data_IF_462418636274
#
_entry.id   IF_462418636274
#
_cell.length_a   1.000
_cell.length_b   1.000
_cell.length_c   1.000
_cell.angle_alpha   90.00
_cell.angle_beta   90.00
_cell.angle_gamma   90.00
#
_symmetry.space_group_name_H-M   'P 1'
#
loop_
_entity.id
_entity.type
_entity.pdbx_description
1 polymer ?
#
# COMPACT_ATOMS: atom_id res chain seq x y z
N UNK A 1 36.14 21.42 -11.57
CA UNK A 1 35.02 22.42 -10.94
C UNK A 1 34.08 21.87 -11.87
N UNK A 2 33.66 22.02 -12.74
CA UNK A 2 32.98 22.09 -14.13
C UNK A 2 32.18 20.25 -14.11
N UNK A 3 33.09 19.66 -14.24
CA UNK A 3 32.71 18.24 -13.94
C UNK A 3 31.55 17.70 -12.72
N UNK A 4 32.28 17.86 -11.81
CA UNK A 4 31.06 18.08 -10.16
C UNK A 4 30.00 18.90 -10.03
N UNK A 5 30.08 19.97 -11.48
CA UNK A 5 28.95 21.06 -11.55
C UNK A 5 27.71 20.27 -12.46
N UNK A 6 28.01 19.66 -13.29
CA UNK A 6 27.37 19.01 -14.15
C UNK A 6 26.93 17.66 -13.33
N UNK A 7 27.66 16.56 -13.07
CA UNK A 7 27.21 15.47 -12.10
C UNK A 7 25.94 16.09 -11.03
N UNK A 8 25.87 16.80 -9.84
CA UNK A 8 25.18 17.34 -9.68
C UNK A 8 23.75 18.10 -10.09
N UNK A 9 24.30 18.86 -11.00
CA UNK A 9 23.10 19.13 -11.93
C UNK A 9 22.18 17.84 -12.39
N UNK A 10 22.84 16.68 -12.85
CA UNK A 10 22.07 15.51 -13.66
C UNK A 10 21.47 14.81 -12.58
N UNK A 11 22.01 14.41 -11.59
CA UNK A 11 21.48 13.88 -9.88
C UNK A 11 19.92 14.81 -9.54
N UNK A 12 20.39 16.32 -9.34
CA UNK A 12 19.59 17.44 -9.29
C UNK A 12 18.06 17.33 -9.76
N UNK A 13 17.76 16.89 -11.60
CA UNK A 13 17.13 16.68 -12.31
C UNK A 13 16.59 15.46 -12.23
N UNK A 14 17.67 14.01 -11.86
CA UNK A 14 17.11 13.39 -11.61
C UNK A 14 16.10 12.93 -10.24
N UNK A 15 16.42 13.70 -9.69
CA UNK A 15 15.79 13.51 -8.06
C UNK A 15 14.61 14.38 -7.95
N UNK A 16 14.55 15.20 -9.08
CA UNK A 16 13.28 16.34 -9.50
C UNK A 16 12.12 15.59 -10.32
N UNK A 17 12.62 14.69 -11.05
CA UNK A 17 12.18 13.85 -11.89
C UNK A 17 11.02 12.52 -11.23
N UNK A 18 12.24 12.00 -9.96
CA UNK A 18 11.56 11.29 -9.27
C UNK A 18 10.54 11.52 -8.50
N UNK A 19 10.82 13.05 -7.80
CA UNK A 19 9.61 13.18 -6.82
C UNK A 19 8.38 13.69 -7.71
N UNK A 20 8.40 14.27 -8.61
CA UNK A 20 7.32 14.73 -10.20
C UNK A 20 6.80 13.71 -10.04
N UNK A 21 7.17 12.39 -10.29
CA UNK A 21 6.75 11.12 -10.57
C UNK A 21 5.86 10.28 -9.49
N UNK A 22 6.39 10.30 -8.07
CA UNK A 22 5.75 9.80 -7.23
C UNK A 22 4.63 10.57 -6.58
N UNK A 23 4.79 11.92 -7.27
CA UNK A 23 3.54 13.45 -6.71
C UNK A 23 2.97 12.80 -7.71
N UNK A 24 2.91 12.65 -8.91
CA UNK A 24 1.90 12.21 -9.93
C UNK A 24 1.06 10.93 -9.65
N UNK A 25 1.70 10.29 -8.92
CA UNK A 25 1.34 8.86 -8.85
C UNK A 25 0.45 8.90 -7.15
N UNK A 26 0.81 9.44 -6.36
CA UNK A 26 -0.12 9.70 -5.45
C UNK A 26 -1.59 10.71 -5.45
N UNK A 27 -1.13 11.28 -6.45
CA UNK A 27 -2.63 12.01 -7.13
C UNK A 27 -3.69 11.24 -8.37
N UNK A 28 -3.38 9.64 -8.04
CA UNK A 28 -3.58 8.73 -8.76
C UNK A 28 -3.98 8.61 -10.15
N UNK A 29 -2.69 9.33 -10.83
CA UNK A 29 -2.17 9.76 -12.24
C UNK A 29 -1.81 8.31 -12.64
N UNK A 30 -2.75 7.14 -13.01
CA UNK A 30 -2.00 5.94 -13.58
C UNK A 30 -1.19 6.17 -15.00
N UNK A 31 0.33 5.91 -14.88
CA UNK A 31 1.06 5.66 -15.87
C UNK A 31 1.82 4.29 -16.32
N UNK A 32 1.27 3.51 -17.13
CA UNK A 32 1.66 2.11 -16.96
C UNK A 32 3.26 1.94 -17.14
N UNK A 33 4.26 3.06 -17.40
CA UNK A 33 5.56 3.26 -17.79
C UNK A 33 6.33 3.82 -16.21
N UNK A 34 6.54 2.81 -15.21
CA UNK A 34 7.61 2.82 -14.21
C UNK A 34 8.30 1.20 -14.60
N UNK A 35 9.53 2.36 -15.35
CA UNK A 35 11.02 1.22 -15.44
C UNK A 35 11.93 1.69 -14.35
N UNK A 36 11.63 0.87 -13.46
CA UNK A 36 12.71 0.59 -12.33
C UNK A 36 14.25 1.55 -12.30
N UNK A 37 13.94 3.06 -12.47
CA UNK A 37 15.45 3.66 -12.70
C UNK A 37 15.87 4.36 -11.65
N UNK A 38 15.39 4.28 -10.40
CA UNK A 38 15.38 5.00 -8.91
C UNK A 38 16.01 4.44 -7.69
N UNK A 39 16.70 3.48 -8.13
CA UNK A 39 17.44 2.46 -7.09
C UNK A 39 19.44 3.23 -7.30
N UNK A 40 19.69 4.43 -6.98
CA UNK A 40 21.08 4.90 -6.86
C UNK A 40 21.39 4.94 -5.64
N UNK A 41 20.64 4.93 -4.68
CA UNK A 41 21.58 4.74 -2.91
C UNK A 41 21.97 3.86 -2.65
N UNK A 42 23.20 3.80 -1.65
CA UNK A 42 23.88 2.82 -1.20
C UNK A 42 23.11 1.47 -1.11
N UNK A 43 21.95 1.53 -0.38
CA UNK A 43 21.25 0.52 -0.45
C UNK A 43 20.25 0.17 -1.77
N UNK A 44 20.72 -1.29 -2.04
CA UNK A 44 19.56 -1.36 -3.54
C UNK A 44 18.44 -2.06 -2.61
N UNK A 45 17.53 -1.29 -3.02
CA UNK A 45 16.06 -2.34 -3.16
C UNK A 45 16.01 -3.20 -3.82
N UNK A 46 16.37 -4.36 -3.88
CA UNK A 46 16.02 -5.42 -4.42
C UNK A 46 15.01 -6.10 -4.95
N UNK A 47 13.82 -5.26 -4.12
CA UNK A 47 11.56 -5.73 -4.78
C UNK A 47 12.16 -4.61 -6.16
N UNK A 48 12.57 -3.23 -5.85
CA UNK A 48 12.47 -1.82 -7.00
C UNK A 48 12.80 -3.00 -8.34
N UNK A 49 13.87 -4.10 -8.59
CA UNK A 49 14.48 -4.70 -9.52
C UNK A 49 13.44 -5.46 -10.18
N UNK A 50 12.64 -5.94 -9.81
CA UNK A 50 11.20 -7.04 -10.02
C UNK A 50 10.39 -6.10 -10.58
N UNK A 51 9.67 -6.79 -11.70
CA UNK A 51 7.93 -6.64 -12.41
C UNK A 51 7.27 -6.02 -10.88
N UNK A 52 6.38 -4.93 -11.15
CA UNK A 52 5.83 -4.56 -10.72
C UNK A 52 4.38 -6.19 -10.11
N UNK A 53 4.24 -6.69 -11.42
CA UNK A 53 3.73 -7.49 -10.75
C UNK A 53 4.28 -8.49 -9.43
N UNK A 54 5.27 -8.93 -9.88
CA UNK A 54 5.92 -10.42 -9.27
C UNK A 54 5.82 -9.40 -7.72
N UNK A 55 6.60 -8.31 -7.73
CA UNK A 55 6.37 -7.82 -6.30
C UNK A 55 5.49 -7.42 -5.28
N UNK A 56 3.97 -7.21 -6.02
CA UNK A 56 2.75 -6.93 -5.89
C UNK A 56 2.06 -8.69 -4.96
N UNK A 57 2.69 -9.95 -5.86
CA UNK A 57 2.52 -10.95 -5.33
C UNK A 57 3.31 -11.42 -4.32
N UNK A 58 4.57 -10.70 -4.08
CA UNK A 58 4.98 -10.91 -2.93
C UNK A 58 4.73 -10.77 -1.92
N UNK A 59 4.22 -8.94 -1.81
CA UNK A 59 3.68 -8.51 -0.78
C UNK A 59 2.09 -9.43 -0.36
N UNK A 60 1.45 -9.83 -1.22
CA UNK A 60 0.24 -10.63 -1.27
C UNK A 60 -0.07 -11.63 0.19
N UNK A 61 1.54 -12.37 0.45
CA UNK A 61 1.84 -13.04 1.52
C UNK A 61 1.61 -12.42 2.98
N UNK A 62 1.70 -10.71 2.80
CA UNK A 62 1.88 -10.20 4.26
C UNK A 62 0.41 -9.93 4.51
N UNK A 63 0.71 -9.88 5.85
CA UNK A 63 -0.77 -9.36 6.66
C UNK A 63 -0.61 -7.66 6.47
N UNK A 64 -2.17 -7.42 7.70
CA UNK A 64 -1.98 -5.80 7.07
C UNK A 64 -1.20 -5.04 7.76
N UNK A 65 -0.57 -5.39 8.80
CA UNK A 65 0.43 -4.98 9.60
C UNK A 65 1.64 -4.53 9.41
N UNK A 66 1.71 -5.63 8.27
CA UNK A 66 3.29 -5.89 7.70
C UNK A 66 3.16 -5.22 6.23
N UNK A 67 2.21 -5.17 5.66
CA UNK A 67 1.91 -3.93 4.37
C UNK A 67 2.22 -2.67 5.30
N UNK A 68 1.54 -2.69 6.08
CA UNK A 68 1.85 -1.13 6.80
C UNK A 68 3.38 -0.73 6.97
N UNK A 69 4.23 -1.79 7.19
CA UNK A 69 5.13 -1.70 7.66
C UNK A 69 6.22 -1.30 6.34
N UNK A 70 6.13 -2.59 5.46
CA UNK A 70 6.66 -2.25 4.10
C UNK A 70 5.92 -0.72 3.26
N UNK A 71 4.95 -0.05 3.09
CA UNK A 71 4.92 1.30 2.92
C UNK A 71 5.79 1.98 3.82
N UNK A 72 6.62 2.35 4.85
CA UNK A 72 7.37 2.92 5.29
C UNK A 72 9.11 2.96 4.91
N UNK A 73 9.41 1.88 4.07
CA UNK A 73 10.63 1.58 3.58
C UNK A 73 11.00 2.41 2.58
N UNK A 74 10.54 2.33 2.00
CA UNK A 74 10.32 3.55 0.60
C UNK A 74 9.48 4.12 -0.19
N UNK A 75 9.65 5.06 -1.00
CA UNK A 75 8.48 5.71 -1.69
C UNK A 75 7.63 4.54 -2.75
N UNK A 76 8.48 3.57 -3.18
CA UNK A 76 8.08 2.94 -4.01
C UNK A 76 7.68 1.47 -3.48
N UNK A 77 8.11 0.87 -2.15
CA UNK A 77 6.95 0.32 -1.37
C UNK A 77 5.76 0.81 -0.86
N UNK A 78 5.65 1.55 -0.64
CA UNK A 78 4.50 3.00 -0.65
C UNK A 78 3.45 2.61 -1.53
N UNK A 79 4.28 2.72 -2.73
CA UNK A 79 2.96 2.59 -4.37
C UNK A 79 2.37 0.81 -4.51
N UNK A 80 3.45 -0.32 -3.97
CA UNK A 80 3.77 -1.24 -4.21
C UNK A 80 2.11 -1.73 -3.23
N UNK A 81 2.16 -1.40 -2.03
CA UNK A 81 1.41 -1.33 -1.16
C UNK A 81 0.31 -0.97 -1.26
N UNK A 82 -0.39 -0.34 -2.44
CA UNK A 82 -1.46 0.34 -2.32
C UNK A 82 -2.14 -0.43 -3.77
N UNK A 83 -1.54 -1.60 -4.18
CA UNK A 83 -2.11 -1.89 -5.50
C UNK A 83 -3.46 -2.80 -5.24
N UNK A 84 -4.93 -2.74 -5.52
CA UNK A 84 -5.90 -3.01 -5.51
C UNK A 84 -6.04 -4.37 -5.22
N UNK A 85 -5.09 -5.40 -5.71
CA UNK A 85 -4.44 -6.76 -5.18
C UNK A 85 -4.49 -7.39 -4.25
N UNK A 86 -3.78 -6.43 -3.58
CA UNK A 86 -3.85 -6.29 -1.62
C UNK A 86 -4.83 -6.05 -0.81
N UNK A 87 -5.64 -5.31 -1.38
CA UNK A 87 -6.79 -4.61 -0.50
C UNK A 87 -7.98 -5.45 -1.32
N UNK A 88 -8.39 -6.30 -2.23
CA UNK A 88 -9.61 -7.01 -2.42
C UNK A 88 -9.43 -8.27 -1.18
N UNK A 89 -8.59 -8.22 -0.54
CA UNK A 89 -8.37 -9.81 0.93
C UNK A 89 -8.07 -8.72 2.28
N UNK A 90 -8.99 -8.07 2.92
CA UNK A 90 -8.61 -7.81 3.95
C UNK A 90 -8.60 -8.73 5.12
N UNK A 91 -7.50 -9.49 6.23
CA UNK A 91 -7.94 -9.94 7.31
C UNK A 91 -7.27 -9.13 8.06
N UNK A 92 -8.22 -8.87 9.25
CA UNK A 92 -7.85 -8.76 10.18
C UNK A 92 -7.90 -9.25 12.07
N UNK A 93 -7.88 -10.19 11.89
CA UNK A 93 -8.17 -11.45 13.05
C UNK A 93 -6.95 -11.02 13.55
N UNK A 94 -5.64 -11.43 13.25
CA UNK A 94 -4.18 -11.38 13.41
C UNK A 94 -3.87 -9.86 14.37
N UNK A 95 -4.89 -8.69 13.80
CA UNK A 95 -4.96 -7.27 14.64
C UNK A 95 -5.81 -7.06 16.22
N UNK A 96 -6.35 -8.08 16.28
CA UNK A 96 -7.80 -8.08 16.64
C UNK A 96 -7.59 -7.55 18.19
N UNK A 97 -6.56 -7.78 18.77
CA UNK A 97 -6.14 -7.29 20.06
C UNK A 97 -6.32 -5.61 20.20
N UNK A 98 -5.91 -5.12 19.34
CA UNK A 98 -5.73 -3.54 19.01
C UNK A 98 -6.43 -2.56 18.23
N UNK A 99 -7.42 -3.87 17.33
CA UNK A 99 -8.32 -2.88 16.42
C UNK A 99 -9.65 -2.58 17.11
N UNK A 100 -9.75 -1.28 17.46
CA UNK A 100 -11.00 -1.06 17.50
C UNK A 100 -11.71 0.33 15.91
N UNK A 101 -13.00 0.36 16.43
CA UNK A 101 -13.99 0.77 15.70
C UNK A 101 -13.39 1.89 14.86
N UNK A 102 -12.59 2.79 14.74
CA UNK A 102 -11.75 3.89 14.60
C UNK A 102 -10.84 3.16 13.21
N UNK A 103 -9.98 1.91 13.95
CA UNK A 103 -8.77 1.65 12.92
C UNK A 103 -9.70 0.70 11.91
N UNK A 104 -10.04 -0.20 12.21
CA UNK A 104 -11.31 -1.10 11.38
C UNK A 104 -11.93 0.07 9.81
N UNK A 105 -12.14 0.95 10.70
CA UNK A 105 -12.71 2.16 9.58
C UNK A 105 -12.01 2.75 8.76
N UNK A 106 -10.79 2.72 9.45
CA UNK A 106 -9.44 3.22 8.38
C UNK A 106 -8.98 2.39 7.43
N UNK A 107 -8.81 0.98 7.58
CA UNK A 107 -8.80 0.05 7.01
C UNK A 107 -9.90 -0.39 5.96
N UNK A 108 -11.13 -0.52 6.12
CA UNK A 108 -12.07 -0.82 5.59
C UNK A 108 -12.73 0.92 4.37
N UNK A 109 -11.95 1.71 4.93
CA UNK A 109 -12.17 3.01 3.99
C UNK A 109 -11.12 3.08 2.49
N UNK A 110 -9.52 2.26 2.87
CA UNK A 110 -8.50 2.36 2.14
C UNK A 110 -8.99 1.08 1.09
N UNK A 111 -9.47 -0.07 1.57
CA UNK A 111 -10.11 -0.92 0.98
C UNK A 111 -11.32 -0.98 -0.21
N UNK A 112 -11.87 0.12 0.22
CA UNK A 112 -13.41 -0.14 -0.19
C UNK A 112 -13.89 -0.10 -1.82
N UNK A 113 -12.94 0.61 -2.75
CA UNK A 113 -12.88 0.28 -3.62
C UNK A 113 -12.80 -0.87 -4.78
N UNK A 114 -11.87 -2.04 -3.72
CA UNK A 114 -11.70 -3.09 -4.15
C UNK A 114 -11.67 -4.54 -3.15
N UNK A 115 -12.26 -3.99 -1.79
CA UNK A 115 -12.67 -5.22 -0.70
C UNK A 115 -14.05 -5.92 -1.31
N UNK A 116 -13.81 -7.17 -1.50
CA UNK A 116 -14.02 -8.58 -1.77
C UNK A 116 -14.76 -9.57 -0.38
N UNK A 117 -13.34 -9.69 0.26
CA UNK A 117 -13.33 -10.34 1.26
C UNK A 117 -13.16 -10.01 2.85
N UNK A 118 -13.31 -9.63 3.52
CA UNK A 118 -13.33 -8.92 4.89
C UNK A 118 -13.71 -9.62 5.77
N UNK A 119 -12.32 -10.03 7.02
CA UNK A 119 -12.49 -10.83 7.78
C UNK A 119 -12.05 -10.26 9.10
N UNK A 120 -13.25 -10.46 9.90
CA UNK A 120 -13.14 -9.65 11.29
C UNK A 120 -13.67 -10.55 12.82
N UNK A 121 -12.79 -11.63 12.29
CA UNK A 121 -12.77 -12.65 13.45
C UNK A 121 -12.32 -12.71 14.52
N UNK A 122 -12.54 -12.69 15.49
CA UNK A 122 -12.67 -11.80 17.12
C UNK A 122 -12.53 -10.80 17.06
N UNK A 123 -12.71 -9.74 16.57
CA UNK A 123 -12.26 -8.22 16.97
C UNK A 123 -13.26 -7.94 17.66
N UNK A 124 -13.65 -7.89 18.89
CA UNK A 124 -14.56 -7.51 19.89
C UNK A 124 -14.99 -6.08 20.08
N UNK A 125 -14.20 -5.32 19.43
CA UNK A 125 -13.88 -3.71 19.95
C UNK A 125 -14.34 -3.19 18.27
N UNK A 126 -15.19 -3.55 17.41
CA UNK A 126 -15.97 -2.87 16.62
C UNK A 126 -17.12 -2.39 17.11
N UNK A 127 -18.04 -1.74 15.77
CA UNK A 127 -19.08 -0.83 16.36
C UNK A 127 -19.46 -0.42 14.92
N UNK A 128 -20.50 0.48 14.97
CA UNK A 128 -21.44 1.36 14.36
C UNK A 128 -20.28 2.21 13.14
N UNK A 129 -18.95 2.34 13.20
CA UNK A 129 -18.44 3.31 12.88
C UNK A 129 -17.71 1.97 11.49
N UNK A 130 -17.22 0.62 11.83
CA UNK A 130 -16.88 -0.47 10.72
C UNK A 130 -17.59 -0.91 10.01
N UNK A 131 -19.08 -1.00 10.48
CA UNK A 131 -20.07 -1.42 9.90
C UNK A 131 -20.56 -0.49 8.91
N UNK A 132 -21.00 1.10 8.91
CA UNK A 132 -20.88 2.09 8.60
C UNK A 132 -20.54 2.00 6.79
N UNK A 133 -18.27 1.60 6.91
CA UNK A 133 -17.48 1.33 6.26
C UNK A 133 -18.12 0.03 5.24
N UNK A 134 -18.33 -0.66 6.15
CA UNK A 134 -18.86 -2.16 5.51
C UNK A 134 -19.87 -2.09 4.60
N UNK A 135 -21.29 -1.09 4.63
CA UNK A 135 -22.24 -0.70 3.89
C UNK A 135 -21.95 0.11 2.54
N UNK A 136 -20.53 0.31 2.68
CA UNK A 136 -20.20 1.32 1.35
C UNK A 136 -19.35 0.29 0.69
N UNK A 137 -19.11 -0.65 0.86
CA UNK A 137 -17.94 -1.38 0.26
C UNK A 137 -18.85 -2.24 -1.05
N UNK A 138 -19.10 -1.66 -1.96
CA UNK A 138 -20.16 -2.47 -3.52
C UNK A 138 -19.88 -3.53 -3.83
N UNK A 139 -18.41 -3.70 -3.35
CA UNK A 139 -17.90 -5.34 -3.98
C UNK A 139 -17.65 -6.50 -3.14
N UNK A 140 -17.81 -5.84 -2.36
CA UNK A 140 -17.71 -7.41 -0.88
C UNK A 140 -18.79 -8.34 -1.46
N UNK A 141 -18.28 -9.83 -0.84
CA UNK A 141 -18.48 -10.81 -1.48
C UNK A 141 -18.79 -11.71 0.29
N UNK A 142 -17.67 -11.80 0.77
CA UNK A 142 -17.12 -12.27 1.91
C UNK A 142 -17.37 -11.66 3.27
N UNK A 143 -18.04 -11.98 4.40
CA UNK A 143 -17.81 -11.17 5.60
C UNK A 143 -18.05 -11.78 6.82
N UNK A 144 -16.53 -12.69 7.44
CA UNK A 144 -16.80 -13.29 8.28
C UNK A 144 -16.59 -12.20 9.35
N UNK A 145 -17.46 -12.83 10.51
CA UNK A 145 -18.23 -12.28 11.85
C UNK A 145 -18.05 -12.94 13.00
N UNK A 146 -16.95 -14.43 12.83
CA UNK A 146 -17.38 -15.02 14.02
C UNK A 146 -16.29 -15.07 15.09
N UNK A 147 -16.68 -14.85 16.64
CA UNK A 147 -16.39 -14.64 17.26
C UNK A 147 -16.31 -13.08 18.15
N UNK A 148 -16.88 -12.20 17.14
CA UNK A 148 -17.43 -10.53 17.31
C UNK A 148 -17.88 -10.21 18.50
#
# INVERSE_FOLDING_TARGET
MRIILNEWNLVAQQARRTRDYFDRVERGEENQQFNGFLSHGEARDELSLLTREAAVRILAYLDVDDLARCAQVCRNWKMLTQSSMLWSKLDLHRTSDVLDDRLAMRFIQRARPYLQHLNLRKCSRIGRLTFLGISSCKNLQDLNLSEC
#
